data_IF_911036974705
#
_entry.id   IF_911036974705
#
_cell.length_a   1.000
_cell.length_b   1.000
_cell.length_c   1.000
_cell.angle_alpha   90.00
_cell.angle_beta   90.00
_cell.angle_gamma   90.00
#
_symmetry.space_group_name_H-M   'P 1'
#
loop_
_entity.id
_entity.type
_entity.pdbx_description
1 polymer ?
#
# COMPACT_ATOMS: atom_id res chain seq x y z
N UNK A 1 6.43 -38.47 31.85
CA UNK A 1 7.49 -37.87 30.94
C UNK A 1 7.66 -38.57 29.64
N UNK A 2 6.93 -40.19 29.71
CA UNK A 2 7.54 -40.35 28.73
C UNK A 2 6.08 -40.83 27.18
N UNK A 3 5.05 -40.31 27.22
CA UNK A 3 4.07 -39.90 26.53
C UNK A 3 3.91 -39.02 25.08
N UNK A 4 5.19 -38.17 25.09
CA UNK A 4 5.31 -36.92 24.45
C UNK A 4 6.38 -37.68 23.22
N UNK A 5 7.47 -38.19 23.09
CA UNK A 5 7.80 -38.85 22.34
C UNK A 5 7.25 -39.79 20.78
N UNK A 6 6.95 -40.41 21.73
CA UNK A 6 5.71 -41.48 20.17
C UNK A 6 5.40 -40.55 19.14
N UNK A 7 5.16 -39.63 19.57
CA UNK A 7 4.42 -38.89 18.29
C UNK A 7 5.44 -38.07 17.04
N UNK A 8 6.24 -38.15 16.98
CA UNK A 8 7.67 -37.63 16.72
C UNK A 8 8.63 -38.60 15.25
N UNK A 9 7.93 -39.83 15.26
CA UNK A 9 8.78 -41.35 14.93
C UNK A 9 8.25 -41.30 13.28
N UNK A 10 7.27 -40.36 12.80
CA UNK A 10 6.68 -40.63 11.15
C UNK A 10 6.81 -39.50 10.73
N UNK A 11 7.61 -38.45 11.28
CA UNK A 11 7.62 -37.53 10.23
C UNK A 11 9.39 -37.54 9.33
N UNK A 12 9.15 -37.32 8.40
CA UNK A 12 10.52 -37.27 7.65
C UNK A 12 11.52 -36.18 7.90
N UNK A 13 12.75 -36.71 7.08
CA UNK A 13 13.91 -35.20 8.16
C UNK A 13 14.24 -33.93 7.65
N UNK A 14 12.86 -33.49 6.74
CA UNK A 14 12.71 -32.37 6.04
C UNK A 14 11.79 -31.90 7.13
N UNK A 15 10.89 -32.27 7.46
CA UNK A 15 9.47 -31.67 8.16
C UNK A 15 10.24 -31.69 9.81
N UNK A 16 11.00 -32.41 10.41
CA UNK A 16 12.01 -32.68 11.67
C UNK A 16 12.62 -30.81 11.64
N UNK A 17 13.65 -30.66 10.90
CA UNK A 17 14.76 -29.54 10.31
C UNK A 17 13.76 -28.25 10.61
N UNK A 18 12.14 -28.25 10.04
CA UNK A 18 11.60 -27.33 10.12
C UNK A 18 10.99 -26.97 11.80
N UNK A 19 10.33 -28.04 11.98
CA UNK A 19 9.76 -28.02 13.32
C UNK A 19 11.07 -27.80 14.49
N UNK A 20 12.08 -27.95 14.31
CA UNK A 20 13.45 -27.76 15.48
C UNK A 20 13.84 -26.23 14.84
N UNK A 21 13.68 -26.08 13.78
CA UNK A 21 13.74 -24.06 13.67
C UNK A 21 12.69 -23.25 14.06
N UNK A 22 11.41 -23.75 14.60
CA UNK A 22 10.33 -22.94 15.17
C UNK A 22 10.86 -22.91 16.42
N UNK A 23 11.27 -23.99 17.23
CA UNK A 23 11.78 -23.90 18.89
C UNK A 23 12.89 -23.11 18.95
N UNK A 24 13.67 -22.71 18.04
CA UNK A 24 14.83 -22.41 18.62
C UNK A 24 15.33 -20.48 18.25
N UNK A 25 13.81 -19.81 17.29
CA UNK A 25 13.73 -18.50 17.31
C UNK A 25 13.07 -17.69 17.94
N UNK A 26 12.53 -18.56 19.22
CA UNK A 26 12.44 -17.13 20.43
C UNK A 26 13.15 -16.44 21.15
N UNK A 27 13.55 -15.44 20.35
CA UNK A 27 14.04 -14.10 20.91
C UNK A 27 12.93 -13.50 22.14
N UNK A 28 13.64 -13.11 23.15
CA UNK A 28 12.77 -12.68 24.55
C UNK A 28 13.70 -10.95 24.43
N UNK A 29 12.92 -9.99 24.45
CA UNK A 29 13.84 -8.60 24.29
C UNK A 29 12.91 -8.29 25.37
N UNK A 30 13.04 -7.68 26.66
CA UNK A 30 13.15 -7.03 27.81
C UNK A 30 12.66 -5.79 27.50
N UNK A 31 11.79 -4.86 27.67
CA UNK A 31 11.19 -3.26 27.32
C UNK A 31 10.46 -3.31 29.11
N UNK A 32 10.47 -3.09 29.92
CA UNK A 32 9.91 -2.06 30.70
C UNK A 32 7.99 -2.86 30.67
N UNK A 33 8.01 -3.92 31.48
CA UNK A 33 6.84 -4.70 31.91
C UNK A 33 6.17 -5.50 30.29
N UNK A 34 6.95 -5.15 29.63
CA UNK A 34 5.87 -6.06 28.44
C UNK A 34 7.04 -7.24 27.63
N UNK A 35 6.58 -8.43 27.84
CA UNK A 35 7.70 -9.41 26.96
C UNK A 35 6.65 -9.62 25.38
N UNK A 36 7.41 -9.16 24.14
CA UNK A 36 6.74 -9.25 23.23
C UNK A 36 7.61 -10.54 22.67
N UNK A 37 6.86 -12.09 22.52
CA UNK A 37 7.04 -12.86 22.08
C UNK A 37 7.00 -12.81 20.28
N UNK A 38 8.51 -12.28 19.24
CA UNK A 38 8.25 -12.51 18.11
C UNK A 38 8.17 -13.85 17.30
N UNK A 39 7.01 -15.10 17.56
CA UNK A 39 7.37 -15.76 16.24
C UNK A 39 7.70 -15.88 14.65
N UNK A 40 8.79 -16.32 14.44
CA UNK A 40 9.30 -15.99 13.17
C UNK A 40 8.87 -17.17 12.71
N UNK A 41 7.98 -17.24 12.31
CA UNK A 41 7.12 -18.33 11.61
C UNK A 41 6.69 -17.98 10.57
N UNK A 42 6.85 -18.62 9.42
CA UNK A 42 7.00 -18.72 7.87
C UNK A 42 5.55 -19.08 7.42
N UNK A 43 4.66 -18.72 7.83
CA UNK A 43 3.18 -18.60 7.75
C UNK A 43 2.73 -17.58 8.85
N UNK A 44 2.48 -16.30 7.78
CA UNK A 44 1.55 -15.08 8.30
C UNK A 44 2.08 -14.21 9.85
N UNK A 45 2.81 -13.54 9.99
CA UNK A 45 2.97 -12.75 11.14
C UNK A 45 2.21 -12.31 12.43
N UNK A 46 2.24 -13.76 12.76
CA UNK A 46 1.34 -13.97 14.26
C UNK A 46 2.21 -13.43 15.61
N UNK A 47 1.70 -12.41 16.26
CA UNK A 47 2.24 -11.52 17.35
C UNK A 47 1.51 -11.50 18.21
N UNK A 48 1.64 -12.39 19.65
CA UNK A 48 1.40 -12.24 21.02
C UNK A 48 1.81 -11.24 21.58
N UNK A 49 1.40 -9.84 22.00
CA UNK A 49 1.48 -9.38 22.91
C UNK A 49 0.70 -9.32 24.31
N UNK A 50 1.90 -9.89 25.29
CA UNK A 50 1.41 -9.95 26.48
C UNK A 50 1.52 -8.79 27.75
N UNK A 51 0.61 -8.32 28.29
CA UNK A 51 1.24 -7.74 29.12
C UNK A 51 1.34 -7.95 30.83
N UNK A 52 2.32 -7.82 31.30
CA UNK A 52 2.40 -7.99 32.83
C UNK A 52 1.75 -7.05 33.58
N UNK A 53 0.64 -7.21 33.97
CA UNK A 53 0.18 -6.47 35.43
C UNK A 53 0.43 -6.81 36.16
N UNK A 54 1.01 -5.99 37.55
CA UNK A 54 1.82 -6.57 38.43
C UNK A 54 0.38 -7.35 39.25
N UNK A 55 0.82 -8.93 39.14
CA UNK A 55 -0.04 -9.86 40.24
C UNK A 55 -1.26 -10.10 39.04
N UNK A 56 -1.26 -9.78 37.75
CA UNK A 56 -2.54 -10.88 37.25
C UNK A 56 -1.76 -11.93 35.84
N UNK A 57 -3.00 -12.76 35.53
CA UNK A 57 -2.15 -13.50 34.82
C UNK A 57 -1.84 -12.93 33.42
N UNK A 58 -0.60 -12.94 32.79
CA UNK A 58 -0.60 -12.32 31.01
C UNK A 58 -1.68 -12.73 30.20
N UNK A 59 -2.47 -11.75 30.31
CA UNK A 59 -3.29 -11.61 28.81
C UNK A 59 -2.93 -11.13 27.66
N UNK A 60 -2.62 -12.54 27.07
CA UNK A 60 -2.15 -12.45 25.81
C UNK A 60 -2.86 -12.50 24.57
N UNK A 61 -2.49 -11.33 23.35
CA UNK A 61 -3.66 -11.01 22.44
C UNK A 61 -3.10 -11.40 21.34
N UNK A 62 -3.88 -12.29 20.58
CA UNK A 62 -3.67 -12.92 19.47
C UNK A 62 -4.04 -12.55 18.29
N UNK A 63 -3.32 -11.78 17.38
CA UNK A 63 -3.44 -11.22 16.67
C UNK A 63 -2.58 -11.23 15.45
N UNK A 64 -2.72 -11.16 13.91
CA UNK A 64 -1.73 -11.02 13.16
C UNK A 64 -2.29 -10.20 11.73
N UNK A 65 -1.10 -9.54 11.47
CA UNK A 65 -1.22 -8.60 9.80
C UNK A 65 -1.44 -9.67 8.76
N UNK A 66 -2.53 -9.69 8.15
CA UNK A 66 -3.07 -10.77 6.96
C UNK A 66 -1.98 -10.22 5.38
N UNK A 67 -1.43 -10.05 5.79
CA UNK A 67 -0.34 -9.58 4.74
C UNK A 67 -0.01 -10.86 3.77
N UNK A 68 -0.57 -11.29 2.59
CA UNK A 68 0.26 -12.84 1.74
C UNK A 68 1.58 -12.65 1.60
N UNK A 69 2.22 -11.15 1.42
CA UNK A 69 3.50 -11.15 0.94
C UNK A 69 3.82 -9.89 2.16
N UNK A 70 5.19 -9.99 2.27
CA UNK A 70 5.80 -8.86 2.80
C UNK A 70 5.91 -7.99 1.84
N UNK A 71 6.50 -7.97 0.92
CA UNK A 71 6.72 -7.54 -0.58
C UNK A 71 5.77 -6.14 -0.92
N UNK A 72 5.95 -5.14 -1.15
CA UNK A 72 4.86 -3.92 -1.39
C UNK A 72 5.54 -4.01 -2.94
N UNK A 73 5.21 -3.63 -4.23
CA UNK A 73 5.91 -3.07 -5.38
C UNK A 73 5.49 -1.94 -5.33
N UNK A 74 5.93 -0.98 -6.05
CA UNK A 74 5.51 0.42 -6.47
C UNK A 74 4.26 -0.18 -7.28
N UNK A 75 3.25 0.74 -7.96
CA UNK A 75 1.98 1.17 -8.48
C UNK A 75 1.08 -0.48 -7.95
N UNK A 76 1.39 -1.17 -7.25
CA UNK A 76 0.21 -1.90 -6.47
C UNK A 76 -0.43 -1.33 -5.48
N UNK A 77 -1.45 -1.88 -5.07
CA UNK A 77 -2.69 -1.23 -4.35
C UNK A 77 -3.51 -1.98 -3.53
N UNK A 78 -3.01 -2.81 -2.50
CA UNK A 78 -4.11 -4.13 -1.82
C UNK A 78 -4.29 -3.56 -0.29
N UNK A 79 -5.77 -3.73 -0.01
CA UNK A 79 -5.45 -3.78 1.38
C UNK A 79 -5.69 -4.41 2.23
N UNK A 80 -5.08 -4.62 3.31
CA UNK A 80 -4.48 -5.92 4.52
C UNK A 80 -5.40 -5.61 5.81
N UNK A 81 -5.89 -6.72 6.20
CA UNK A 81 -6.33 -6.40 7.48
C UNK A 81 -5.77 -7.26 8.64
N UNK A 82 -5.91 -6.99 10.33
CA UNK A 82 -5.44 -7.51 11.28
C UNK A 82 -6.60 -8.61 11.82
N UNK A 83 -6.06 -9.94 11.56
CA UNK A 83 -6.75 -11.28 11.99
C UNK A 83 -5.91 -11.63 13.29
N UNK A 84 -6.99 -12.06 13.88
CA UNK A 84 -6.78 -13.22 15.05
C UNK A 84 -8.05 -13.51 16.18
N UNK A 85 -7.58 -13.93 16.83
CA UNK A 85 -9.04 -14.37 18.29
C UNK A 85 -9.21 -13.39 18.59
N UNK A 86 -8.80 -12.51 18.89
CA UNK A 86 -8.98 -11.18 19.91
C UNK A 86 -8.80 -9.65 18.97
N UNK A 87 -8.93 -9.90 18.10
CA UNK A 87 -9.69 -8.33 17.21
C UNK A 87 -11.01 -8.01 17.45
N UNK A 88 -11.93 -8.36 17.88
CA UNK A 88 -13.39 -7.85 18.48
C UNK A 88 -12.53 -7.21 19.84
N UNK A 89 -11.81 -7.61 20.39
CA UNK A 89 -11.23 -6.78 22.20
C UNK A 89 -10.13 -5.44 21.69
N UNK A 90 -10.13 -5.17 20.08
CA UNK A 90 -9.52 -4.02 19.80
C UNK A 90 -10.11 -2.84 19.83
N UNK A 91 -9.87 -2.13 20.24
CA UNK A 91 -10.84 -0.21 19.86
C UNK A 91 -9.90 0.57 18.93
N UNK A 92 -8.73 0.63 19.30
CA UNK A 92 -8.09 1.43 18.22
C UNK A 92 -6.70 0.70 17.24
N UNK A 93 -6.49 0.34 15.98
CA UNK A 93 -5.07 0.70 15.91
C UNK A 93 -4.63 1.48 14.81
N UNK A 94 -3.41 1.28 15.07
CA UNK A 94 -2.50 3.02 14.23
C UNK A 94 -1.10 2.38 13.63
N UNK A 95 -1.15 2.52 12.11
CA UNK A 95 0.13 1.75 11.95
C UNK A 95 0.84 3.30 11.26
N UNK A 96 2.36 3.61 11.66
CA UNK A 96 3.07 4.29 11.58
C UNK A 96 4.46 3.65 10.63
N UNK A 97 4.78 4.10 9.66
CA UNK A 97 6.01 3.97 8.79
C UNK A 97 6.81 4.51 9.69
N UNK A 98 7.93 3.95 9.58
CA UNK A 98 9.50 4.40 9.87
C UNK A 98 10.42 5.69 8.82
N UNK A 99 9.54 5.31 7.88
CA UNK A 99 10.15 6.13 6.50
C UNK A 99 8.97 6.14 5.40
N UNK A 100 8.12 7.55 5.86
CA UNK A 100 6.93 7.45 4.94
C UNK A 100 7.12 8.30 3.53
N UNK A 101 8.40 8.41 3.56
CA UNK A 101 9.36 8.92 2.11
C UNK A 101 9.64 7.55 1.24
N UNK A 102 9.44 6.67 1.46
CA UNK A 102 9.71 5.35 1.32
C UNK A 102 8.40 4.65 1.25
N UNK A 103 7.45 4.66 2.10
CA UNK A 103 6.26 3.69 2.33
C UNK A 103 5.31 4.78 3.05
N UNK A 104 4.25 4.81 2.33
CA UNK A 104 2.78 5.62 2.96
C UNK A 104 2.13 4.60 3.29
N UNK A 105 1.56 4.65 4.20
CA UNK A 105 -0.04 3.89 4.80
C UNK A 105 -0.87 4.51 4.50
N UNK A 106 -2.21 4.29 3.95
CA UNK A 106 -2.94 4.25 3.69
C UNK A 106 -3.99 3.44 4.84
N UNK A 107 -5.26 3.73 4.97
CA UNK A 107 -6.73 3.35 5.58
C UNK A 107 -8.04 3.87 5.28
N UNK A 108 -8.58 2.97 5.31
CA UNK A 108 -10.64 2.98 5.23
C UNK A 108 -11.07 2.63 6.19
N UNK A 109 -12.31 2.68 6.60
CA UNK A 109 -13.03 1.85 7.14
C UNK A 109 -14.06 1.22 6.24
N UNK A 110 -14.59 -0.33 6.09
CA UNK A 110 -15.35 -0.78 5.52
C UNK A 110 -16.49 -1.29 6.51
N UNK A 111 -17.17 -2.24 5.86
CA UNK A 111 -18.29 -3.06 6.69
C UNK A 111 -17.72 -4.79 6.30
N UNK A 112 -17.64 -5.42 7.22
CA UNK A 112 -17.79 -6.84 7.31
C UNK A 112 -18.92 -7.94 6.90
N UNK A 113 -19.01 -8.98 6.80
CA UNK A 113 -20.32 -9.68 6.27
C UNK A 113 -21.36 -9.25 7.37
N UNK A 114 -21.05 -8.95 8.55
CA UNK A 114 -21.56 -9.05 9.93
C UNK A 114 -22.61 -7.46 9.95
N UNK A 115 -21.93 -6.75 9.17
CA UNK A 115 -22.21 -5.40 9.26
C UNK A 115 -21.88 -4.13 10.05
N UNK A 116 -20.48 -4.69 10.54
CA UNK A 116 -19.66 -4.08 11.61
C UNK A 116 -18.53 -3.39 11.12
N UNK A 117 -17.92 -2.69 11.57
CA UNK A 117 -16.85 -1.36 11.03
C UNK A 117 -15.92 -2.48 11.55
N UNK A 118 -14.85 -2.53 9.98
CA UNK A 118 -13.42 -3.41 9.94
C UNK A 118 -12.50 -2.13 9.42
N UNK A 119 -11.43 -1.85 9.90
CA UNK A 119 -10.47 -0.88 9.33
C UNK A 119 -9.20 -1.92 8.61
N UNK A 120 -9.05 -1.33 7.22
CA UNK A 120 -7.72 -1.89 6.41
C UNK A 120 -7.48 -0.67 6.07
N UNK A 121 -5.99 -1.26 5.76
CA UNK A 121 -4.51 -0.73 5.58
C UNK A 121 -4.09 -1.21 4.31
N UNK A 122 -3.76 -0.19 3.98
CA UNK A 122 -2.95 -0.20 2.01
C UNK A 122 -1.40 0.52 2.49
N UNK A 123 -0.71 -0.23 2.42
CA UNK A 123 0.70 0.16 2.17
C UNK A 123 0.96 0.28 0.53
N UNK A 124 1.72 1.40 0.44
CA UNK A 124 1.77 1.80 -0.82
C UNK A 124 3.77 2.32 -1.10
N UNK A 125 4.02 1.71 -1.70
CA UNK A 125 6.06 1.65 -2.51
C UNK A 125 5.89 2.95 -2.87
N UNK A 126 6.70 4.11 -2.40
CA UNK A 126 7.04 5.42 -2.95
C UNK A 126 8.72 5.23 -3.62
N UNK A 127 9.30 3.77 -2.94
CA UNK A 127 10.61 4.02 -4.02
C UNK A 127 10.73 2.37 -4.06
N UNK A 128 11.19 1.72 -4.90
CA UNK A 128 11.65 0.59 -5.50
C UNK A 128 12.34 -0.25 -4.83
N UNK A 129 12.80 0.06 -3.63
CA UNK A 129 13.76 -1.08 -3.24
C UNK A 129 13.99 -0.75 -2.10
N UNK A 130 14.42 -1.88 -1.05
CA UNK A 130 14.84 -1.55 0.66
C UNK A 130 13.79 -2.21 1.41
N UNK A 131 14.07 -1.58 2.70
CA UNK A 131 12.86 -2.17 3.70
C UNK A 131 13.07 -1.30 4.52
N UNK A 132 11.17 -1.00 4.81
CA UNK A 132 10.51 -0.29 5.81
C UNK A 132 9.99 -0.85 6.83
N UNK A 133 10.38 -0.70 8.43
CA UNK A 133 9.67 -1.03 9.52
C UNK A 133 8.64 -0.36 9.27
N UNK A 134 7.65 -1.20 9.89
CA UNK A 134 6.16 -0.08 10.31
C UNK A 134 6.03 -0.81 12.15
N UNK A 135 5.55 -0.02 12.37
CA UNK A 135 5.14 -0.20 13.82
C UNK A 135 3.44 -0.04 13.94
N UNK A 136 2.59 -0.78 14.46
CA UNK A 136 1.71 -1.02 14.24
C UNK A 136 1.06 -0.92 16.23
N UNK A 137 0.27 -0.04 16.58
CA UNK A 137 0.10 1.10 17.99
C UNK A 137 -1.24 0.21 18.35
N UNK A 138 -1.50 -0.53 18.94
CA UNK A 138 -3.44 -0.77 19.34
C UNK A 138 -3.56 -0.53 20.65
N UNK A 139 -4.66 -0.24 20.96
CA UNK A 139 -5.29 -0.02 22.48
C UNK A 139 -6.62 -1.21 21.99
N UNK A 140 -6.76 -1.53 23.35
CA UNK A 140 -8.11 -2.05 23.76
C UNK A 140 -8.52 -2.39 25.18
N UNK A 141 -9.45 -2.66 25.92
CA UNK A 141 -9.65 -2.34 27.25
C UNK A 141 -9.07 -3.69 28.08
N UNK A 142 -8.32 -4.40 27.52
CA UNK A 142 -7.85 -5.74 28.11
C UNK A 142 -6.40 -5.47 28.18
N UNK A 143 -5.96 -4.56 27.52
CA UNK A 143 -4.44 -4.05 27.55
C UNK A 143 -4.85 -2.05 27.61
N UNK A 144 -4.15 -1.90 28.23
CA UNK A 144 -4.08 -0.09 27.48
C UNK A 144 -3.23 0.30 26.59
N UNK A 145 -2.40 -0.43 26.01
CA UNK A 145 -1.78 0.12 24.54
C UNK A 145 -1.08 -1.41 24.52
N UNK A 146 -0.44 -1.62 23.36
CA UNK A 146 0.53 -2.44 22.70
C UNK A 146 0.80 -2.28 21.33
N UNK A 147 2.33 -2.64 20.94
CA UNK A 147 3.22 -2.37 19.87
C UNK A 147 3.54 -3.50 19.40
N UNK A 148 3.13 -3.38 17.79
CA UNK A 148 4.01 -4.87 17.52
C UNK A 148 4.69 -3.90 16.01
N UNK A 149 6.18 -4.62 15.66
CA UNK A 149 7.01 -4.05 14.72
C UNK A 149 6.80 -5.62 13.56
N UNK A 150 6.49 -4.79 12.45
CA UNK A 150 6.83 -5.83 11.37
C UNK A 150 7.75 -5.11 9.99
N UNK A 151 8.21 -5.77 8.94
CA UNK A 151 8.78 -4.77 8.16
C UNK A 151 8.10 -5.14 6.56
N UNK A 152 7.77 -4.14 5.47
CA UNK A 152 8.03 -4.47 4.30
C UNK A 152 9.03 -4.39 3.44
N UNK A 153 9.66 -5.27 2.76
CA UNK A 153 10.47 -5.43 1.32
C UNK A 153 9.64 -4.44 0.27
N UNK A 154 10.07 -3.02 -0.32
CA UNK A 154 9.82 -2.06 -1.28
C UNK A 154 10.63 -2.76 -2.68
N UNK A 155 9.44 -3.22 -3.49
CA UNK A 155 9.89 -3.58 -4.89
C UNK A 155 9.70 -2.92 -5.99
N UNK A 156 10.41 -2.34 -6.99
CA UNK A 156 10.35 -2.24 -8.59
C UNK A 156 8.61 -2.87 -8.77
N UNK A 157 7.94 -1.59 -9.59
CA UNK A 157 6.81 -2.20 -10.71
C UNK A 157 6.63 -3.65 -11.10
N UNK A 158 6.08 -4.09 -11.56
CA UNK A 158 6.34 -5.28 -12.49
C UNK A 158 6.11 -4.23 -14.19
N UNK A 159 6.97 -4.96 -15.14
CA UNK A 159 7.39 -4.15 -16.52
C UNK A 159 5.70 -3.94 -17.29
N UNK A 160 4.88 -4.51 -17.34
CA UNK A 160 3.60 -4.57 -17.56
C UNK A 160 2.82 -3.49 -17.02
N UNK A 161 3.42 -3.05 -15.79
CA UNK A 161 2.49 -2.10 -14.41
C UNK A 161 3.02 -0.60 -14.64
N UNK A 162 2.03 0.27 -14.72
CA UNK A 162 2.57 2.11 -14.24
C UNK A 162 2.10 2.01 -12.93
N UNK A 163 3.70 2.72 -12.45
CA UNK A 163 4.00 2.89 -11.61
C UNK A 163 3.76 3.71 -10.64
N UNK A 164 2.28 4.13 -10.82
CA UNK A 164 1.65 4.90 -9.48
C UNK A 164 2.28 5.11 -8.76
N UNK A 165 1.89 6.47 -7.57
CA UNK A 165 2.68 5.81 -6.33
C UNK A 165 1.57 6.41 -5.31
N UNK A 166 -0.04 7.17 -6.20
CA UNK A 166 -1.26 7.54 -5.53
C UNK A 166 -2.33 6.94 -5.42
N UNK A 167 -2.93 6.40 -4.95
CA UNK A 167 -4.07 5.85 -4.73
C UNK A 167 -5.45 6.68 -5.40
N UNK A 168 -5.69 7.91 -5.30
CA UNK A 168 -6.75 8.63 -6.04
C UNK A 168 -6.34 8.94 -7.59
N UNK A 169 -5.12 8.78 -7.95
CA UNK A 169 -4.98 8.65 -9.57
C UNK A 169 -5.16 7.43 -9.90
N UNK A 170 -4.95 6.25 -8.97
CA UNK A 170 -4.77 4.71 -9.79
C UNK A 170 -6.66 4.58 -9.70
N UNK A 171 -7.37 4.84 -8.57
CA UNK A 171 -8.81 4.73 -8.98
C UNK A 171 -9.29 5.82 -9.92
N UNK A 172 -8.76 7.11 -10.53
CA UNK A 172 -9.38 7.78 -11.06
C UNK A 172 -8.62 7.39 -12.95
N UNK A 173 -7.52 6.79 -12.80
CA UNK A 173 -7.24 5.56 -14.14
C UNK A 173 -7.96 4.57 -14.06
N UNK A 174 -9.05 4.32 -13.06
CA UNK A 174 -9.72 3.14 -13.01
C UNK A 174 -9.04 1.70 -12.99
N UNK A 175 -8.27 2.18 -12.16
CA UNK A 175 -7.43 0.45 -12.03
C UNK A 175 -8.33 -0.50 -11.42
N UNK A 176 -7.49 -1.77 -11.69
CA UNK A 176 -8.43 -2.89 -11.19
C UNK A 176 -7.24 -3.65 -10.43
N UNK A 177 -7.97 -4.82 -9.67
CA UNK A 177 -7.25 -5.66 -9.18
C UNK A 177 -5.94 -5.20 -8.02
N UNK A 178 -5.51 -3.87 -7.75
CA UNK A 178 -4.93 -3.32 -7.39
C UNK A 178 -3.96 -2.65 -7.75
N UNK A 179 -4.09 -2.63 -9.12
CA UNK A 179 -3.30 -2.70 -10.40
C UNK A 179 -3.48 -1.62 -11.71
N UNK A 180 -3.05 -1.15 -12.26
CA UNK A 180 -3.02 -0.45 -13.57
C UNK A 180 -2.03 -0.95 -14.90
N UNK A 181 -2.46 -1.94 -15.78
CA UNK A 181 -1.19 -1.91 -16.60
C UNK A 181 -1.21 -1.13 -17.75
N UNK A 182 0.16 -1.17 -18.10
CA UNK A 182 0.41 0.12 -19.36
C UNK A 182 -1.01 -0.07 -20.72
N UNK A 183 -1.02 -1.52 -20.77
CA UNK A 183 -1.97 -1.63 -21.77
C UNK A 183 -3.24 -1.30 -21.50
N UNK A 184 -3.94 -1.64 -19.92
CA UNK A 184 -5.16 -0.49 -19.46
C UNK A 184 -5.06 0.53 -19.65
N UNK A 185 -4.15 1.43 -19.27
CA UNK A 185 -4.19 2.86 -19.91
C UNK A 185 -3.93 3.23 -21.20
N UNK A 186 -3.22 2.54 -22.11
CA UNK A 186 -2.84 2.74 -23.32
C UNK A 186 -4.39 2.54 -24.13
N UNK A 187 -5.45 1.99 -23.66
CA UNK A 187 -6.26 1.79 -24.29
C UNK A 187 -7.60 2.55 -24.16
N UNK A 188 -7.37 3.38 -22.56
CA UNK A 188 -8.65 4.86 -22.63
C UNK A 188 -8.31 5.28 -23.73
N UNK A 189 -9.41 5.92 -23.85
CA UNK A 189 -10.16 6.93 -25.00
C UNK A 189 -10.31 8.42 -24.43
N UNK A 190 -10.72 8.83 -22.75
CA UNK A 190 -10.68 9.26 -22.20
C UNK A 190 -10.64 9.34 -20.91
N UNK A 191 -9.78 10.75 -20.71
CA UNK A 191 -9.03 10.63 -19.18
C UNK A 191 -9.47 11.40 -18.25
N UNK A 192 -9.90 11.55 -17.22
CA UNK A 192 -10.53 13.03 -16.75
C UNK A 192 -9.74 12.60 -14.90
N UNK A 193 -8.95 13.73 -15.03
CA UNK A 193 -7.70 13.96 -13.96
C UNK A 193 -8.61 14.97 -13.16
N UNK A 194 -9.41 15.60 -13.43
CA UNK A 194 -9.68 16.95 -12.76
C UNK A 194 -9.87 17.20 -11.08
N UNK A 195 -9.09 18.03 -10.51
CA UNK A 195 -9.50 18.54 -9.10
C UNK A 195 -8.65 17.14 -8.37
N UNK A 196 -7.34 15.97 -8.79
CA UNK A 196 -7.06 15.39 -8.04
C UNK A 196 -6.07 15.77 -7.62
N UNK A 197 -5.83 17.13 -7.58
CA UNK A 197 -4.60 17.25 -6.80
C UNK A 197 -2.95 17.02 -7.48
N UNK A 198 -3.31 16.69 -8.68
CA UNK A 198 -1.85 16.07 -9.25
C UNK A 198 -0.69 17.15 -8.85
N UNK A 199 0.80 16.26 -9.45
CA UNK A 199 2.10 16.71 -9.48
C UNK A 199 2.61 16.50 -10.92
N UNK A 200 3.43 17.15 -10.95
CA UNK A 200 4.40 16.72 -11.84
C UNK A 200 4.73 15.46 -12.13
N UNK A 201 4.99 14.49 -11.28
CA UNK A 201 5.33 13.27 -10.96
C UNK A 201 4.14 12.36 -11.67
N UNK A 202 2.64 12.51 -10.72
CA UNK A 202 1.89 12.14 -11.43
C UNK A 202 1.98 12.36 -13.49
N UNK A 203 1.37 13.11 -13.80
CA UNK A 203 1.64 13.47 -15.36
C UNK A 203 2.90 12.76 -15.75
N UNK A 204 4.01 12.50 -15.25
CA UNK A 204 4.85 11.24 -16.06
C UNK A 204 4.09 9.86 -16.12
N UNK A 205 3.36 9.42 -15.06
CA UNK A 205 2.10 8.16 -15.31
C UNK A 205 2.02 8.25 -17.02
N UNK A 206 1.05 9.29 -17.15
CA UNK A 206 0.16 9.33 -18.62
C UNK A 206 1.19 9.30 -19.83
N UNK A 207 2.28 9.02 -19.84
CA UNK A 207 2.90 8.80 -20.97
C UNK A 207 2.58 7.55 -21.84
N UNK A 208 2.02 6.58 -20.77
CA UNK A 208 1.71 4.97 -21.38
C UNK A 208 0.05 5.45 -21.56
N UNK A 209 -0.72 6.48 -21.96
CA UNK A 209 -1.86 6.80 -22.33
C UNK A 209 -1.90 6.91 -24.09
N UNK A 210 -1.17 6.06 -24.68
CA UNK A 210 -1.12 6.47 -25.66
C UNK A 210 -2.62 6.47 -26.83
N UNK A 211 -2.86 5.70 -26.09
CA UNK A 211 -4.54 5.73 -26.82
C UNK A 211 -5.48 6.54 -26.36
N UNK A 212 -5.29 7.63 -25.50
CA UNK A 212 -5.85 8.23 -25.06
C UNK A 212 -6.24 9.72 -26.22
N UNK A 213 -7.26 9.88 -26.47
CA UNK A 213 -8.09 11.43 -27.57
C UNK A 213 -8.45 12.63 -26.65
N UNK A 214 -9.09 12.25 -25.53
CA UNK A 214 -9.29 13.45 -24.50
C UNK A 214 -9.23 13.44 -23.28
N UNK A 215 -8.05 14.73 -22.45
CA UNK A 215 -7.26 14.90 -21.39
C UNK A 215 -8.29 15.48 -20.40
N UNK A 216 -8.39 15.36 -19.38
CA UNK A 216 -9.04 16.83 -18.46
C UNK A 216 -7.88 16.42 -17.30
N UNK A 217 -7.23 17.82 -16.80
CA UNK A 217 -6.13 18.16 -15.94
C UNK A 217 -6.45 19.09 -15.36
N UNK A 218 -7.37 19.63 -15.36
CA UNK A 218 -7.84 21.10 -14.77
C UNK A 218 -8.00 20.94 -13.59
N UNK A 219 -7.77 22.07 -12.90
CA UNK A 219 -7.55 22.51 -11.54
C UNK A 219 -6.65 21.63 -10.91
N UNK A 220 -5.55 21.30 -11.25
CA UNK A 220 -4.70 20.53 -10.70
C UNK A 220 -3.45 21.66 -10.24
N UNK A 221 -3.36 22.42 -9.44
CA UNK A 221 -2.28 23.90 -9.62
C UNK A 221 -0.72 23.17 -9.21
N UNK A 222 -0.64 22.38 -8.84
CA UNK A 222 0.68 21.72 -8.58
C UNK A 222 1.28 20.95 -9.94
N UNK A 223 0.36 20.87 -10.83
CA UNK A 223 1.05 20.30 -12.40
C UNK A 223 1.86 21.79 -13.29
N UNK A 224 2.99 21.67 -13.08
CA UNK A 224 3.90 22.60 -14.41
C UNK A 224 4.63 22.13 -15.51
N UNK A 225 4.69 20.87 -15.39
CA UNK A 225 5.47 19.95 -15.99
C UNK A 225 5.09 19.51 -16.80
N UNK A 226 4.33 19.35 -18.71
CA UNK A 226 3.59 18.04 -19.34
C UNK A 226 4.52 17.88 -20.62
N UNK A 227 5.59 17.41 -20.58
CA UNK A 227 5.98 16.77 -21.38
C UNK A 227 6.10 15.60 -21.72
N UNK A 228 5.64 14.69 -20.69
CA UNK A 228 5.50 13.29 -21.15
C UNK A 228 3.93 13.53 -21.51
N UNK A 229 3.27 13.95 -21.85
CA UNK A 229 2.22 14.11 -22.63
C UNK A 229 2.31 14.11 -24.17
N UNK A 230 3.50 14.33 -24.21
CA UNK A 230 4.28 14.84 -25.96
C UNK A 230 4.17 13.04 -26.50
N UNK A 231 3.84 12.17 -25.56
CA UNK A 231 4.09 10.52 -25.96
C UNK A 231 2.51 10.27 -26.40
N UNK A 232 1.43 11.19 -26.01
CA UNK A 232 0.05 10.73 -26.30
C UNK A 232 -0.44 11.30 -27.54
N UNK A 233 0.17 10.41 -28.58
CA UNK A 233 -0.09 10.56 -30.04
C UNK A 233 -1.46 10.96 -30.50
N UNK A 234 -2.07 10.56 -29.71
CA UNK A 234 -3.38 10.63 -30.40
C UNK A 234 -4.57 11.28 -30.19
N UNK A 235 -3.87 12.16 -29.09
CA UNK A 235 -4.44 13.80 -28.42
C UNK A 235 -4.92 14.22 -29.04
N UNK A 236 -6.56 14.57 -28.90
CA UNK A 236 -6.91 15.56 -29.37
C UNK A 236 -7.31 17.14 -28.35
N UNK A 237 -7.60 16.44 -27.66
CA UNK A 237 -8.13 17.62 -26.66
C UNK A 237 -7.65 17.66 -25.11
N UNK A 238 -7.51 18.49 -24.83
CA UNK A 238 -6.54 18.65 -23.71
C UNK A 238 -7.33 20.08 -22.94
N UNK A 239 -7.78 19.53 -21.46
CA UNK A 239 -7.93 20.89 -20.87
C UNK A 239 -7.03 20.81 -19.45
N UNK A 240 -6.23 22.12 -19.44
CA UNK A 240 -5.84 22.80 -18.05
C UNK A 240 -5.43 23.85 -17.97
N UNK A 241 -6.97 24.11 -17.76
CA UNK A 241 -7.62 25.16 -17.21
C UNK A 241 -7.18 25.27 -15.07
N UNK A 242 -6.27 25.83 -14.66
CA UNK A 242 -6.25 25.78 -13.50
C UNK A 242 -4.96 24.94 -12.99
N UNK A 243 -4.05 24.73 -13.66
CA UNK A 243 -3.01 24.06 -14.13
C UNK A 243 -2.02 25.43 -13.72
N UNK A 244 -0.85 25.56 -13.57
CA UNK A 244 0.09 25.99 -13.45
C UNK A 244 1.22 25.96 -14.85
N UNK A 245 0.85 25.64 -15.38
CA UNK A 245 1.94 25.01 -16.72
C UNK A 245 1.96 26.38 -17.91
N UNK A 246 2.95 26.25 -17.92
CA UNK A 246 3.26 27.78 -18.92
C UNK A 246 2.41 27.48 -20.25
N UNK A 247 2.67 28.84 -20.48
CA UNK A 247 1.88 28.95 -21.70
C UNK A 247 2.59 28.49 -23.28
N UNK A 248 3.58 28.59 -23.27
CA UNK A 248 4.97 27.84 -23.86
C UNK A 248 4.99 26.63 -23.70
N UNK A 249 4.80 25.87 -23.16
CA UNK A 249 4.60 24.20 -22.84
C UNK A 249 3.51 23.97 -23.40
N UNK A 250 2.52 24.68 -23.13
CA UNK A 250 0.78 24.32 -23.95
C UNK A 250 0.69 24.75 -25.39
N UNK A 251 1.08 25.72 -25.88
CA UNK A 251 1.98 25.56 -27.54
C UNK A 251 2.76 24.79 -28.09
N UNK A 252 3.57 24.49 -27.65
CA UNK A 252 4.81 23.73 -27.75
C UNK A 252 3.97 22.44 -27.76
N UNK A 253 2.71 21.91 -26.74
CA UNK A 253 2.23 20.47 -26.73
C UNK A 253 1.33 20.41 -27.68
N UNK A 254 0.56 21.46 -27.93
CA UNK A 254 -0.58 21.70 -29.01
C UNK A 254 0.60 21.59 -30.61
N UNK A 255 1.58 21.61 -30.76
CA UNK A 255 1.98 21.89 -32.06
C UNK A 255 2.83 20.35 -31.95
N UNK A 256 3.15 20.11 -31.05
CA UNK A 256 3.70 18.72 -31.35
C UNK A 256 1.98 16.92 -31.53
N UNK A 257 1.05 17.32 -30.56
CA UNK A 257 0.25 16.16 -31.12
C UNK A 257 -0.78 16.69 -31.75
N UNK A 258 -0.59 17.93 -32.66
CA UNK A 258 -1.57 18.69 -33.22
C UNK A 258 -2.84 18.42 -33.16
N UNK A 259 -2.83 18.53 -31.47
CA UNK A 259 -4.42 19.45 -30.99
C UNK A 259 -5.28 20.67 -31.71
N UNK A 260 -6.40 20.56 -31.39
CA UNK A 260 -7.68 21.15 -32.11
C UNK A 260 -8.00 22.24 -31.21
N UNK A 261 -7.31 23.46 -30.97
CA UNK A 261 -7.83 24.32 -30.34
C UNK A 261 -8.86 24.98 -30.47
N UNK A 262 -10.40 24.61 -29.56
CA UNK A 262 -11.56 25.58 -30.42
C UNK A 262 -11.27 26.89 -29.59
N UNK A 263 -11.92 27.35 -30.40
CA UNK A 263 -11.69 29.11 -30.41
C UNK A 263 -13.27 29.26 -29.34
N UNK A 264 -12.21 29.55 -28.00
CA UNK A 264 -12.92 29.85 -27.06
C UNK A 264 -12.53 29.54 -25.80
N UNK A 265 -11.74 29.06 -25.29
CA UNK A 265 -11.26 28.72 -23.96
C UNK A 265 -9.92 29.77 -24.08
N UNK A 266 -10.04 30.89 -24.11
CA UNK A 266 -8.89 32.25 -23.94
C UNK A 266 -9.26 32.93 -22.41
N UNK A 267 -8.57 32.09 -21.28
CA UNK A 267 -9.07 33.07 -20.06
C UNK A 267 -7.39 32.89 -19.05
#
# INVERSE_FOLDING_TARGET
MQKGWKAFSHLNGKSRKKMLACLLSLSMIPMNGFTVMAATADQGNQVAVTQDAEGSAANTINISFAAESKDVKVGSFHYYRFQGTDTANIDKVTLKSADESALKIEQRTVKDAEGKDVIEYMPIALKDNGTVKVTATFESKQINKGTIEFEFNLAKADDNVVPVTSYSLYEALGGTNGQITKAELAAKKEINLSNKNLTDTDVEYLKDATGCEKLDLSNNINVKKIDALKSMINLKEINLVGTSVSTADKIALIKTNKITVEKGTTT
#
